data_IF_605119860463
#
_entry.id   IF_605119860463
#
_cell.length_a   1.000
_cell.length_b   1.000
_cell.length_c   1.000
_cell.angle_alpha   90.00
_cell.angle_beta   90.00
_cell.angle_gamma   90.00
#
_symmetry.space_group_name_H-M   'P 1'
#
loop_
_entity.id
_entity.type
_entity.pdbx_description
1 polymer ?
#
# COMPACT_ATOMS: atom_id res chain seq x y z
N UNK A 1 -17.58 11.14 -8.19
CA UNK A 1 -16.36 9.94 -8.77
C UNK A 1 -15.20 10.16 -9.35
N UNK A 2 -15.08 10.56 -10.29
CA UNK A 2 -13.74 10.73 -11.23
C UNK A 2 -12.62 11.48 -11.15
N UNK A 3 -12.88 12.51 -9.83
CA UNK A 3 -12.19 13.63 -9.06
C UNK A 3 -11.10 12.92 -7.82
N UNK A 4 -12.37 11.86 -7.32
CA UNK A 4 -11.71 10.85 -6.42
C UNK A 4 -10.43 9.88 -6.88
N UNK A 5 -11.23 9.32 -8.04
CA UNK A 5 -10.86 8.19 -8.37
C UNK A 5 -8.82 8.52 -9.02
N UNK A 6 -9.15 9.96 -9.81
CA UNK A 6 -7.60 10.41 -10.23
C UNK A 6 -6.76 11.13 -9.12
N UNK A 7 -8.01 11.79 -7.97
CA UNK A 7 -6.85 11.99 -7.02
C UNK A 7 -5.99 10.91 -5.79
N UNK A 8 -6.82 9.84 -6.46
CA UNK A 8 -6.08 8.68 -5.41
C UNK A 8 -5.60 7.58 -6.10
N UNK A 9 -5.32 8.12 -7.43
CA UNK A 9 -4.80 7.42 -8.27
C UNK A 9 -3.45 8.15 -9.04
N UNK A 10 -3.37 9.48 -8.44
CA UNK A 10 -2.28 10.21 -8.48
C UNK A 10 -1.22 9.67 -7.39
N UNK A 11 -2.04 10.06 -6.28
CA UNK A 11 -0.89 9.30 -5.11
C UNK A 11 -0.62 8.00 -4.96
N UNK A 12 -1.41 7.16 -5.08
CA UNK A 12 -1.16 5.85 -5.42
C UNK A 12 0.38 5.32 -6.31
N UNK A 13 0.17 5.84 -7.74
CA UNK A 13 0.99 5.57 -8.56
C UNK A 13 2.84 6.34 -7.87
N UNK A 14 2.09 7.82 -7.41
CA UNK A 14 3.15 7.97 -7.13
C UNK A 14 4.56 7.42 -5.91
N UNK A 15 3.11 6.78 -4.91
CA UNK A 15 4.27 6.12 -4.52
C UNK A 15 4.21 4.60 -4.65
N UNK A 16 3.85 4.20 -5.69
CA UNK A 16 4.60 3.01 -6.37
C UNK A 16 5.87 3.40 -7.13
N UNK A 17 5.57 4.44 -7.45
CA UNK A 17 7.20 4.97 -8.36
C UNK A 17 8.40 5.18 -7.11
N UNK A 18 8.03 5.64 -6.03
CA UNK A 18 8.63 5.66 -4.81
C UNK A 18 9.54 4.80 -4.99
N UNK A 19 8.98 3.31 -4.58
CA UNK A 19 8.78 2.12 -4.25
C UNK A 19 9.26 1.20 -5.12
N UNK A 20 9.24 1.07 -6.60
CA UNK A 20 9.68 0.20 -7.55
C UNK A 20 10.45 1.04 -8.55
N UNK A 21 10.49 2.49 -9.09
CA UNK A 21 11.37 2.75 -9.81
C UNK A 21 13.05 3.57 -9.47
N UNK A 22 13.96 2.74 -10.23
CA UNK A 22 15.17 2.55 -10.04
C UNK A 22 15.63 4.56 -9.73
N UNK A 23 14.62 4.66 -10.76
CA UNK A 23 15.26 6.62 -11.12
C UNK A 23 14.04 7.66 -10.70
N UNK A 24 13.56 7.82 -9.91
CA UNK A 24 12.27 8.13 -9.04
C UNK A 24 11.99 9.45 -10.17
N UNK A 25 12.61 10.33 -10.59
CA UNK A 25 12.17 11.48 -11.22
C UNK A 25 12.04 10.74 -12.54
N UNK A 26 12.85 9.98 -13.57
CA UNK A 26 11.94 9.22 -15.09
C UNK A 26 10.90 8.56 -14.33
N UNK A 27 10.71 7.99 -13.48
CA UNK A 27 9.03 7.45 -12.93
C UNK A 27 8.43 8.21 -12.86
N UNK A 28 8.51 9.44 -12.38
CA UNK A 28 7.47 10.38 -11.41
C UNK A 28 7.26 11.10 -13.15
N UNK A 29 8.10 11.65 -13.71
CA UNK A 29 7.36 11.64 -15.22
C UNK A 29 6.71 11.14 -16.26
N UNK A 30 6.90 9.76 -16.04
CA UNK A 30 6.38 9.07 -17.20
C UNK A 30 4.79 8.79 -16.68
N UNK A 31 4.82 8.77 -15.14
CA UNK A 31 3.17 8.36 -14.45
C UNK A 31 2.57 9.51 -14.96
N UNK A 32 3.23 11.17 -14.31
CA UNK A 32 2.64 11.94 -14.79
C UNK A 32 2.19 12.33 -16.46
N UNK A 33 3.16 11.75 -17.38
CA UNK A 33 2.51 11.86 -18.61
C UNK A 33 1.34 11.18 -19.08
N UNK A 34 1.58 9.37 -18.74
CA UNK A 34 -0.09 8.67 -18.72
C UNK A 34 -1.04 9.33 -18.11
N UNK A 35 -1.07 9.79 -16.61
CA UNK A 35 -2.26 10.36 -16.21
C UNK A 35 -2.61 11.83 -16.68
N UNK A 36 -1.83 12.37 -17.58
CA UNK A 36 -2.38 13.75 -18.34
C UNK A 36 -2.85 12.86 -19.14
N UNK A 37 -2.41 11.80 -20.19
CA UNK A 37 -3.24 11.53 -21.31
C UNK A 37 -4.26 11.00 -20.75
N UNK A 38 -4.53 10.13 -20.22
CA UNK A 38 -5.73 9.61 -19.54
C UNK A 38 -6.98 10.75 -19.44
N UNK A 39 -6.83 11.74 -18.16
CA UNK A 39 -7.37 12.33 -18.06
C UNK A 39 -7.71 13.60 -19.55
N UNK A 40 -6.83 13.77 -20.58
CA UNK A 40 -7.15 14.40 -21.68
C UNK A 40 -8.43 13.77 -22.44
N UNK A 41 -7.99 11.84 -22.81
CA UNK A 41 -8.97 11.26 -23.58
C UNK A 41 -10.08 10.96 -22.69
N UNK A 42 -10.31 10.93 -21.30
CA UNK A 42 -11.50 10.79 -20.51
C UNK A 42 -12.65 12.37 -20.40
N UNK A 43 -11.80 13.59 -20.97
CA UNK A 43 -12.23 15.08 -21.25
C UNK A 43 -12.46 14.50 -19.15
N UNK A 44 -11.32 15.02 -18.51
CA UNK A 44 -11.21 14.97 -17.25
C UNK A 44 -9.54 15.73 -16.75
N UNK A 45 -8.81 16.47 -17.77
CA UNK A 45 -7.97 17.02 -17.81
C UNK A 45 -7.67 17.91 -16.32
N UNK A 46 -8.81 19.00 -16.57
CA UNK A 46 -8.72 19.72 -14.92
C UNK A 46 -9.08 18.98 -13.54
N UNK A 47 -9.69 17.84 -13.65
CA UNK A 47 -9.40 17.16 -12.60
C UNK A 47 -8.21 16.05 -12.37
N UNK A 48 -7.75 15.77 -13.39
CA UNK A 48 -6.65 15.16 -13.64
C UNK A 48 -5.32 16.00 -13.29
N UNK A 49 -5.20 17.36 -13.49
CA UNK A 49 -3.96 18.83 -13.30
C UNK A 49 -4.41 18.83 -11.71
N UNK A 50 -5.29 18.95 -11.37
CA UNK A 50 -5.42 19.05 -9.85
C UNK A 50 -5.41 17.94 -8.84
N UNK A 51 -5.26 16.44 -9.54
CA UNK A 51 -4.86 15.30 -8.71
C UNK A 51 -3.71 15.26 -8.69
N UNK A 52 -3.01 15.38 -9.66
CA UNK A 52 -1.29 15.58 -9.98
C UNK A 52 -0.68 16.72 -8.62
N UNK A 53 -1.36 17.87 -9.04
CA UNK A 53 -0.83 18.74 -7.63
C UNK A 53 -1.27 18.46 -6.21
N UNK A 54 -2.46 17.98 -6.03
CA UNK A 54 -2.66 16.62 -4.58
C UNK A 54 -1.57 15.39 -4.37
N UNK A 55 -1.24 14.63 -5.60
CA UNK A 55 0.01 14.13 -5.75
C UNK A 55 1.09 14.58 -5.09
N UNK A 56 1.22 15.76 -5.80
CA UNK A 56 2.88 16.20 -5.28
C UNK A 56 3.20 16.55 -3.79
N UNK A 57 1.73 17.83 -3.35
CA UNK A 57 1.76 17.62 -2.24
C UNK A 57 1.64 16.32 -0.92
N UNK A 58 1.41 15.46 -1.45
CA UNK A 58 0.79 13.93 -0.67
C UNK A 58 2.63 13.73 -0.52
N UNK A 59 3.33 13.97 -1.79
CA UNK A 59 4.55 12.93 -1.91
C UNK A 59 5.61 14.12 -0.84
N UNK A 60 5.04 15.38 -0.93
CA UNK A 60 5.70 16.37 0.20
C UNK A 60 5.35 15.99 1.49
N UNK A 61 4.19 16.20 1.84
CA UNK A 61 3.74 15.38 3.12
C UNK A 61 4.21 14.28 3.78
N UNK A 62 4.03 13.46 3.64
CA UNK A 62 4.59 11.78 3.80
C UNK A 62 5.44 11.37 2.57
N UNK A 63 6.80 11.22 3.17
CA UNK A 63 8.35 11.00 2.96
C UNK A 63 7.93 9.65 3.36
N UNK A 64 8.82 8.81 2.32
CA UNK A 64 8.86 7.18 2.39
C UNK A 64 10.14 7.42 3.77
N UNK A 65 11.26 8.12 3.81
CA UNK A 65 12.62 7.79 4.64
C UNK A 65 12.88 8.52 5.91
N UNK A 66 11.43 9.55 6.08
CA UNK A 66 11.53 10.04 7.32
C UNK A 66 10.13 10.10 7.83
N UNK A 67 10.16 10.55 9.55
CA UNK A 67 8.58 10.59 10.29
C UNK A 67 7.74 11.22 9.12
N UNK A 68 6.58 11.23 9.24
CA UNK A 68 5.99 12.32 8.58
C UNK A 68 5.66 13.22 9.20
N UNK A 69 5.89 14.74 9.15
CA UNK A 69 5.71 16.03 9.68
C UNK A 69 4.48 16.24 10.16
N UNK A 70 3.59 15.74 9.57
CA UNK A 70 2.30 16.15 9.53
C UNK A 70 1.49 14.97 10.30
N UNK A 71 1.90 13.76 10.83
CA UNK A 71 1.93 12.71 11.43
C UNK A 71 0.61 12.22 10.12
N UNK A 72 -0.33 11.72 10.60
CA UNK A 72 -1.60 11.04 9.71
C UNK A 72 -2.56 12.03 9.13
N UNK A 73 -2.42 13.18 9.88
CA UNK A 73 -3.58 14.07 9.10
C UNK A 73 -3.45 14.59 7.66
N UNK A 74 -2.60 13.96 6.81
CA UNK A 74 -2.76 14.27 5.04
C UNK A 74 -3.43 13.16 4.68
N UNK A 75 -3.64 11.95 5.46
CA UNK A 75 -4.39 10.92 5.17
C UNK A 75 -5.89 11.19 5.01
N UNK A 76 -5.68 11.92 6.63
CA UNK A 76 -7.44 12.95 7.01
C UNK A 76 -7.97 13.60 5.82
N UNK A 77 -7.04 14.22 5.16
CA UNK A 77 -7.38 15.11 4.50
C UNK A 77 -7.72 14.49 3.05
N UNK A 78 -6.91 13.79 2.63
CA UNK A 78 -7.17 13.13 1.61
C UNK A 78 -8.29 12.14 1.29
N UNK A 79 -8.44 11.52 2.62
CA UNK A 79 -10.03 10.70 2.77
C UNK A 79 -11.20 11.51 2.27
N UNK A 80 -11.16 12.75 3.36
CA UNK A 80 -12.26 14.04 3.61
C UNK A 80 -12.55 14.12 1.86
N UNK A 81 -11.39 14.74 1.29
CA UNK A 81 -11.27 14.99 0.17
C UNK A 81 -12.07 13.65 -0.98
N UNK A 82 -11.29 12.97 -0.86
CA UNK A 82 -11.76 11.87 -1.80
C UNK A 82 -13.52 11.47 -1.60
N UNK A 83 -13.91 11.45 0.05
CA UNK A 83 -16.04 11.68 0.19
C UNK A 83 -16.09 12.49 -0.14
N UNK A 84 -15.59 13.91 -0.46
CA UNK A 84 -16.54 15.06 -0.74
C UNK A 84 -16.18 15.18 -2.11
N UNK A 85 -15.65 14.64 -3.30
CA UNK A 85 -15.44 14.36 -4.38
C UNK A 85 -16.47 13.48 -4.80
N UNK A 86 -16.63 12.60 -4.18
CA UNK A 86 -17.61 11.19 -4.60
C UNK A 86 -18.91 11.96 -4.12
N UNK A 87 -19.32 12.78 -2.99
CA UNK A 87 -20.94 13.20 -3.04
C UNK A 87 -21.06 14.29 -3.71
N UNK A 88 -20.43 15.18 -3.66
CA UNK A 88 -20.86 16.41 -4.73
C UNK A 88 -20.49 16.13 -6.40
N UNK A 89 -19.39 15.53 -6.73
CA UNK A 89 -19.44 14.95 -8.02
C UNK A 89 -19.71 13.48 -8.34
N UNK A 90 -21.13 14.16 -8.74
CA UNK A 90 -22.02 12.67 -9.13
C UNK A 90 -21.67 11.42 -10.31
N UNK A 91 -22.28 11.44 -11.11
CA UNK A 91 -21.98 10.18 -12.35
C UNK A 91 -21.80 11.22 -13.13
N UNK A 92 -20.76 11.33 -14.32
CA UNK A 92 -20.73 12.01 -15.14
C UNK A 92 -22.00 11.31 -16.75
N UNK A 93 -22.22 12.01 -17.31
CA UNK A 93 -23.01 11.49 -18.35
C UNK A 93 -22.01 11.64 -19.91
N UNK A 94 -21.20 12.05 -20.12
CA UNK A 94 -20.30 11.87 -20.72
C UNK A 94 -18.22 11.85 -20.33
N UNK A 95 -17.61 10.51 -20.77
CA UNK A 95 -16.62 10.39 -20.38
C UNK A 95 -15.94 10.52 -21.45
N UNK A 96 -15.41 11.53 -22.50
CA UNK A 96 -15.21 11.70 -23.70
C UNK A 96 -14.97 10.89 -24.81
N UNK A 97 -13.56 11.01 -25.25
CA UNK A 97 -13.69 10.06 -26.27
C UNK A 97 -13.76 8.24 -26.12
N UNK A 98 -13.42 7.58 -24.93
CA UNK A 98 -13.53 6.40 -23.98
C UNK A 98 -15.27 6.14 -23.65
N UNK A 99 -15.58 7.21 -23.49
CA UNK A 99 -17.74 6.77 -22.94
C UNK A 99 -18.13 6.18 -24.53
N UNK A 100 -17.89 6.53 -25.64
CA UNK A 100 -18.55 5.70 -26.50
C UNK A 100 -18.07 4.17 -26.68
N UNK A 101 -16.97 3.96 -26.39
CA UNK A 101 -15.97 2.50 -26.44
C UNK A 101 -16.00 1.83 -25.01
N UNK A 102 -16.18 2.32 -23.83
CA UNK A 102 -16.35 1.34 -22.94
C UNK A 102 -17.20 1.01 -22.74
N UNK A 103 -17.28 -0.59 -22.41
CA UNK A 103 -18.37 -1.45 -22.19
C UNK A 103 -17.61 -2.45 -21.19
N UNK A 104 -17.72 -2.36 -19.78
CA UNK A 104 -17.12 -3.01 -18.72
C UNK A 104 -18.31 -4.22 -18.53
N UNK A 105 -18.62 -5.23 -18.68
CA UNK A 105 -19.43 -6.21 -18.01
C UNK A 105 -18.97 -6.79 -16.66
N UNK A 106 -19.62 -6.66 -15.57
CA UNK A 106 -19.40 -7.41 -14.54
C UNK A 106 -20.89 -8.39 -14.27
N UNK A 107 -20.24 -9.20 -13.86
CA UNK A 107 -21.51 -10.15 -13.08
C UNK A 107 -22.58 -9.54 -12.24
N UNK A 108 -22.22 -8.37 -11.64
CA UNK A 108 -23.02 -6.90 -11.10
C UNK A 108 -23.55 -6.28 -11.88
N UNK A 109 -23.59 -6.28 -13.57
CA UNK A 109 -23.70 -4.75 -14.25
C UNK A 109 -22.79 -4.04 -15.11
N UNK A 110 -23.46 -3.24 -15.93
CA UNK A 110 -22.42 -2.52 -16.34
C UNK A 110 -20.96 -1.21 -15.27
N UNK A 111 -19.90 -1.37 -15.57
CA UNK A 111 -19.25 -0.49 -14.60
C UNK A 111 -19.32 0.76 -15.44
N UNK A 112 -19.77 2.22 -15.01
CA UNK A 112 -18.79 2.97 -16.04
C UNK A 112 -17.77 3.36 -15.52
N UNK A 113 -17.01 3.92 -16.38
CA UNK A 113 -15.71 4.42 -16.34
C UNK A 113 -15.21 5.17 -15.25
N UNK A 114 -15.77 5.87 -14.78
CA UNK A 114 -15.65 6.85 -13.46
C UNK A 114 -15.49 6.21 -11.96
N UNK A 115 -16.40 5.03 -12.39
CA UNK A 115 -16.44 4.20 -10.90
C UNK A 115 -15.63 3.08 -11.27
N UNK A 116 -15.23 2.85 -12.73
CA UNK A 116 -13.52 1.65 -12.77
C UNK A 116 -12.38 2.53 -12.36
N UNK A 117 -12.08 3.36 -12.87
CA UNK A 117 -10.98 4.77 -12.27
C UNK A 117 -11.22 4.91 -10.78
N UNK A 118 -12.16 5.22 -10.00
CA UNK A 118 -12.19 5.27 -8.37
C UNK A 118 -11.59 3.77 -8.17
N UNK A 119 -12.46 2.45 -8.39
CA UNK A 119 -11.59 1.56 -8.12
C UNK A 119 -10.40 1.16 -8.27
N UNK A 120 -9.96 1.46 -9.40
CA UNK A 120 -8.12 1.41 -9.78
C UNK A 120 -7.43 2.64 -9.15
N UNK A 121 -8.11 3.58 -8.95
CA UNK A 121 -7.14 4.83 -8.14
C UNK A 121 -7.09 4.07 -6.12
N UNK A 122 -8.30 3.62 -5.75
CA UNK A 122 -8.48 3.23 -4.34
C UNK A 122 -7.85 1.86 -4.54
N UNK A 123 -7.83 1.43 -5.54
CA UNK A 123 -6.71 -0.13 -5.26
C UNK A 123 -4.91 0.46 -5.36
N UNK A 124 -4.99 1.50 -6.00
CA UNK A 124 -3.18 1.90 -6.36
C UNK A 124 -3.08 2.19 -4.81
N UNK A 125 -3.58 2.87 -4.51
CA UNK A 125 -3.55 3.83 -2.97
C UNK A 125 -3.82 2.70 -2.15
N UNK A 126 -4.24 1.77 -2.01
CA UNK A 126 -4.04 0.59 -1.03
C UNK A 126 -2.82 -0.29 -1.41
N UNK A 127 -2.60 0.13 -2.05
CA UNK A 127 -0.90 -0.85 -2.27
C UNK A 127 -0.25 -0.37 -1.37
N UNK A 128 0.45 0.78 -1.50
CA UNK A 128 1.76 2.10 -1.21
C UNK A 128 1.25 3.10 0.26
N UNK A 129 0.26 3.37 -0.78
CA UNK A 129 -0.04 4.50 0.04
C UNK A 129 -0.49 4.27 1.71
N UNK A 130 -1.09 3.32 1.64
CA UNK A 130 -1.96 2.57 2.82
C UNK A 130 -0.75 2.47 3.99
N UNK A 131 0.35 1.95 3.49
CA UNK A 131 1.57 1.40 4.38
C UNK A 131 2.23 2.56 4.85
N UNK A 132 1.97 3.97 4.20
CA UNK A 132 2.75 5.40 4.52
C UNK A 132 1.49 5.76 5.96
N UNK A 133 0.31 5.73 5.70
CA UNK A 133 -0.67 5.98 6.65
C UNK A 133 -0.50 5.20 8.00
N UNK A 134 -0.15 4.05 7.86
CA UNK A 134 0.04 3.16 9.19
C UNK A 134 0.77 3.21 10.18
N UNK A 135 1.91 3.89 8.90
CA UNK A 135 3.38 3.83 9.68
C UNK A 135 3.69 4.92 10.11
N UNK A 136 2.49 6.17 9.90
CA UNK A 136 2.72 7.77 10.48
C UNK A 136 1.75 7.48 11.42
N UNK A 137 0.71 6.49 11.80
CA UNK A 137 -0.17 6.89 12.57
C UNK A 137 0.56 5.94 13.61
N UNK A 138 1.20 4.68 13.83
CA UNK A 138 1.95 4.25 14.95
C UNK A 138 3.18 4.87 15.11
N UNK A 139 3.66 6.29 14.31
CA UNK A 139 4.92 7.21 14.41
C UNK A 139 4.18 8.28 15.76
N UNK A 140 2.85 8.87 15.35
CA UNK A 140 1.87 9.05 16.25
C UNK A 140 1.55 8.87 17.80
N UNK A 141 1.28 7.32 18.00
CA UNK A 141 1.39 6.77 19.19
C UNK A 141 2.73 6.46 20.20
N UNK A 142 3.89 7.22 19.31
CA UNK A 142 4.73 6.44 20.40
C UNK A 142 5.32 4.99 20.25
N UNK A 143 3.83 4.24 19.48
CA UNK A 143 4.09 2.65 19.55
C UNK A 143 6.44 2.04 18.98
N UNK A 144 6.20 1.20 20.23
CA UNK A 144 7.64 0.98 20.15
C UNK A 144 8.34 0.33 18.74
N UNK A 145 9.13 0.90 17.86
CA UNK A 145 10.05 0.53 16.43
C UNK A 145 10.38 -0.89 16.62
N UNK A 146 10.24 -1.91 16.06
CA UNK A 146 11.10 -3.01 15.92
C UNK A 146 12.44 -2.79 15.64
N UNK A 147 13.84 -2.42 15.94
CA UNK A 147 14.42 -2.30 15.54
C UNK A 147 15.13 -3.23 14.63
N UNK A 148 15.08 -3.00 13.16
CA UNK A 148 15.42 -3.69 11.95
C UNK A 148 16.96 -4.35 13.04
N UNK A 149 16.95 -5.93 13.15
CA UNK A 149 18.26 -6.14 13.70
C UNK A 149 19.30 -5.14 12.83
N UNK A 150 20.47 -5.08 13.00
CA UNK A 150 21.26 -4.49 12.31
C UNK A 150 22.12 -5.21 11.76
N UNK A 151 22.77 -5.48 10.90
CA UNK A 151 23.14 -6.39 9.97
C UNK A 151 24.29 -6.79 10.61
N UNK A 152 24.14 -8.40 11.68
CA UNK A 152 25.36 -8.93 12.64
C UNK A 152 26.87 -9.06 11.49
N UNK A 153 27.48 -7.74 11.62
CA UNK A 153 29.21 -7.99 11.26
C UNK A 153 29.35 -9.73 12.21
N UNK A 154 29.51 -10.50 11.30
CA UNK A 154 29.31 -11.91 12.12
C UNK A 154 30.97 -11.47 11.71
N UNK A 155 31.70 -11.23 12.94
CA UNK A 155 32.78 -11.34 13.82
C UNK A 155 33.41 -12.57 13.47
N UNK A 156 34.93 -12.70 12.70
CA UNK A 156 34.98 -14.01 12.56
C UNK A 156 35.54 -14.55 13.54
N UNK A 157 34.76 -15.84 14.01
CA UNK A 157 35.29 -16.67 14.92
C UNK A 157 36.23 -16.87 15.27
N UNK A 158 36.92 -16.47 15.83
CA UNK A 158 38.77 -17.24 16.11
C UNK A 158 38.86 -18.28 16.01
N UNK A 159 39.41 -19.44 15.48
CA UNK A 159 39.71 -20.96 15.33
C UNK A 159 40.37 -21.19 16.55
N UNK A 160 40.03 -21.53 17.60
CA UNK A 160 40.87 -22.49 18.51
C UNK A 160 41.33 -24.16 17.54
N UNK A 161 42.52 -24.07 17.31
CA UNK A 161 42.49 -25.41 16.56
C UNK A 161 43.23 -26.69 17.52
N UNK A 162 42.54 -27.37 16.55
CA UNK A 162 43.34 -28.77 16.93
C UNK A 162 43.66 -29.40 15.84
N UNK A 163 44.64 -29.90 16.12
CA UNK A 163 46.22 -30.23 15.01
C UNK A 163 45.81 -31.94 14.21
N UNK A 164 45.84 -32.27 12.84
CA UNK A 164 45.63 -33.19 11.86
C UNK A 164 46.07 -33.09 10.46
N UNK A 165 47.31 -33.28 10.34
CA UNK A 165 48.32 -33.51 8.96
C UNK A 165 47.45 -34.49 8.02
N UNK A 166 47.51 -34.14 6.59
CA UNK A 166 48.71 -34.44 5.67
C UNK A 166 48.16 -34.29 4.25
N UNK A 167 48.67 -33.34 3.65
CA UNK A 167 48.80 -33.01 2.14
C UNK A 167 47.42 -33.13 0.92
N UNK A 168 47.98 -31.84 0.50
CA UNK A 168 47.92 -32.03 -1.25
C UNK A 168 46.54 -31.50 -1.98
N UNK A 169 46.76 -30.98 -3.06
CA UNK A 169 45.73 -31.23 -4.80
C UNK A 169 44.87 -30.22 -4.57
N UNK A 170 44.42 -29.21 -5.65
CA UNK A 170 43.74 -28.35 -6.71
C UNK A 170 42.55 -28.21 -5.94
N UNK A 171 42.73 -26.40 -6.45
CA UNK A 171 41.39 -25.29 -7.11
C UNK A 171 39.96 -26.02 -6.13
N UNK A 172 40.10 -25.12 -5.15
CA UNK A 172 38.06 -24.83 -4.93
C UNK A 172 37.82 -24.41 -6.14
N UNK A 173 36.86 -25.19 -6.39
CA UNK A 173 35.49 -24.65 -7.11
C UNK A 173 34.83 -23.51 -6.37
N UNK A 174 34.98 -22.19 -6.44
CA UNK A 174 34.25 -21.33 -5.69
C UNK A 174 32.82 -20.89 -5.95
N UNK A 175 31.93 -21.93 -5.73
CA UNK A 175 30.46 -22.38 -5.58
C UNK A 175 30.37 -20.85 -4.63
N UNK A 176 29.66 -19.73 -5.40
CA UNK A 176 28.72 -18.81 -4.41
C UNK A 176 28.01 -19.84 -3.56
N UNK A 177 28.37 -19.56 -1.91
CA UNK A 177 27.76 -20.03 -1.17
C UNK A 177 26.58 -19.07 -1.75
N UNK A 178 25.16 -19.36 -1.66
CA UNK A 178 23.85 -18.73 -2.02
C UNK A 178 23.62 -18.75 -0.70
N UNK A 179 23.27 -17.86 0.01
CA UNK A 179 22.72 -17.25 1.21
C UNK A 179 21.45 -18.14 1.32
N UNK A 180 21.08 -18.95 2.07
CA UNK A 180 19.62 -19.36 2.54
C UNK A 180 18.75 -18.19 2.75
N UNK A 181 19.04 -17.08 3.06
CA UNK A 181 18.28 -16.29 3.83
C UNK A 181 18.18 -14.87 3.05
N UNK A 182 18.18 -15.35 1.83
CA UNK A 182 17.05 -14.30 0.88
C UNK A 182 16.08 -14.32 1.45
N UNK A 183 15.63 -13.97 2.69
CA UNK A 183 14.86 -14.25 2.99
C UNK A 183 13.03 -13.70 2.49
N UNK A 184 12.02 -14.46 2.13
CA UNK A 184 11.15 -13.21 1.33
C UNK A 184 10.89 -12.28 2.28
N UNK A 185 10.94 -10.75 1.04
CA UNK A 185 10.32 -9.77 1.18
C UNK A 185 9.02 -9.45 1.71
N UNK A 186 8.29 -10.76 2.08
CA UNK A 186 6.99 -11.35 2.26
C UNK A 186 6.45 -10.51 3.09
N UNK A 187 6.74 -9.81 4.42
CA UNK A 187 6.21 -9.03 5.48
C UNK A 187 6.20 -7.73 4.98
N UNK A 188 6.51 -6.94 3.22
CA UNK A 188 6.27 -5.72 2.37
C UNK A 188 4.58 -5.97 2.22
N UNK A 189 4.71 -7.48 1.67
CA UNK A 189 3.59 -7.50 0.56
C UNK A 189 2.54 -7.91 1.44
N UNK A 190 2.59 -8.65 2.30
CA UNK A 190 1.02 -9.12 2.99
C UNK A 190 0.25 -8.03 3.69
N UNK A 191 0.75 -6.94 4.26
CA UNK A 191 -0.10 -5.35 4.53
C UNK A 191 -0.92 -5.44 3.19
N UNK A 192 -0.21 -4.62 2.19
CA UNK A 192 -1.08 -4.43 0.68
C UNK A 192 -2.11 -5.39 0.72
N UNK A 193 -1.65 -6.80 0.72
CA UNK A 193 -2.36 -8.04 -0.07
C UNK A 193 -3.95 -8.30 0.74
N UNK A 194 -3.55 -7.86 2.35
CA UNK A 194 -4.58 -8.07 3.17
C UNK A 194 -5.49 -7.11 2.91
N UNK A 195 -5.52 -5.97 2.65
CA UNK A 195 -6.59 -4.40 2.79
C UNK A 195 -7.10 -4.81 1.29
N UNK A 196 -6.19 -5.03 0.23
CA UNK A 196 -6.84 -5.64 -1.23
C UNK A 196 -7.80 -6.52 -0.90
N UNK A 197 -7.81 -7.44 -0.21
CA UNK A 197 -8.66 -8.67 0.20
C UNK A 197 -9.40 -8.46 0.51
N UNK A 198 -9.34 -7.82 1.76
CA UNK A 198 -10.58 -6.70 2.74
C UNK A 198 -11.42 -6.81 1.14
N UNK A 199 -10.59 -5.05 0.57
CA UNK A 199 -11.71 -4.75 -0.41
C UNK A 199 -12.58 -5.28 -0.83
N UNK A 200 -12.04 -6.40 -2.31
CA UNK A 200 -12.60 -7.51 -2.34
C UNK A 200 -13.78 -8.43 -2.00
N UNK A 201 -13.57 -8.23 -0.61
CA UNK A 201 -14.23 -9.86 0.15
C UNK A 201 -15.79 -8.88 0.57
N UNK A 202 -14.94 -7.00 0.83
CA UNK A 202 -16.49 -6.71 1.42
C UNK A 202 -17.27 -6.43 0.27
N UNK A 203 -16.84 -5.76 -1.15
CA UNK A 203 -17.31 -5.29 -2.58
C UNK A 203 -18.28 -6.91 -2.65
N UNK A 204 -17.51 -8.25 -2.33
CA UNK A 204 -18.49 -9.29 -3.43
C UNK A 204 -19.10 -9.41 -2.16
N UNK A 205 -19.38 -9.15 -0.77
CA UNK A 205 -20.50 -9.37 0.34
C UNK A 205 -20.10 -10.93 1.21
N UNK A 206 -18.77 -11.61 0.90
CA UNK A 206 -18.36 -12.19 1.36
C UNK A 206 -17.76 -12.69 3.20
N UNK A 207 -18.92 -12.21 3.37
CA UNK A 207 -19.00 -11.20 5.09
C UNK A 207 -17.99 -12.46 5.85
N UNK A 208 -18.89 -13.72 5.63
CA UNK A 208 -18.25 -15.04 6.48
C UNK A 208 -16.24 -14.93 6.18
N UNK A 209 -16.02 -14.66 5.20
CA UNK A 209 -14.52 -15.45 4.16
C UNK A 209 -14.16 -13.95 5.59
N UNK A 210 -14.03 -13.01 4.97
CA UNK A 210 -13.67 -11.78 5.61
C UNK A 210 -13.22 -11.59 7.25
N UNK A 211 -14.68 -12.43 7.77
CA UNK A 211 -14.51 -12.57 9.66
C UNK A 211 -13.74 -13.82 9.68
N UNK A 212 -13.95 -14.43 8.66
CA UNK A 212 -12.79 -15.70 9.14
C UNK A 212 -10.89 -15.40 8.89
N UNK A 213 -10.71 -14.85 7.95
CA UNK A 213 -9.53 -13.56 7.84
C UNK A 213 -8.95 -12.96 9.10
N UNK A 214 -9.96 -12.31 9.23
CA UNK A 214 -9.38 -11.03 10.13
C UNK A 214 -9.07 -12.25 11.68
N UNK A 215 -10.12 -13.26 11.64
CA UNK A 215 -10.16 -13.65 12.94
C UNK A 215 -8.94 -14.89 13.30
N UNK A 216 -8.46 -15.58 11.74
CA UNK A 216 -7.19 -15.99 12.11
C UNK A 216 -6.02 -14.93 12.00
N UNK A 217 -6.42 -14.05 12.11
CA UNK A 217 -4.65 -12.97 11.70
C UNK A 217 -4.01 -13.13 13.07
N UNK A 218 -5.81 -12.80 14.11
CA UNK A 218 -5.68 -12.40 15.63
C UNK A 218 -4.94 -14.03 16.02
N UNK A 219 -5.81 -14.89 15.64
CA UNK A 219 -5.13 -15.81 16.36
C UNK A 219 -3.83 -16.24 16.36
N UNK A 220 -3.54 -16.24 15.07
CA UNK A 220 -2.00 -16.54 14.48
C UNK A 220 -0.88 -15.88 15.57
N UNK A 221 -1.11 -14.73 15.55
CA UNK A 221 -0.53 -13.83 16.49
C UNK A 221 -0.66 -13.90 18.06
N UNK A 222 -1.62 -14.17 18.47
CA UNK A 222 -1.98 -13.87 19.79
C UNK A 222 -0.54 -15.30 20.98
N UNK A 223 0.27 -16.04 19.85
CA UNK A 223 1.43 -16.52 21.03
C UNK A 223 2.64 -15.39 21.21
N UNK A 224 2.65 -14.75 20.07
CA UNK A 224 3.59 -13.44 20.16
C UNK A 224 3.59 -12.47 20.76
N UNK A 225 2.00 -12.03 20.88
CA UNK A 225 1.32 -11.13 21.37
C UNK A 225 1.02 -11.48 22.95
N UNK A 226 0.99 -12.86 23.49
CA UNK A 226 1.20 -13.24 24.92
C UNK A 226 2.64 -13.47 25.21
N UNK A 227 3.60 -13.27 24.63
CA UNK A 227 4.87 -13.17 25.46
C UNK A 227 5.51 -11.62 25.19
N UNK A 228 4.96 -10.73 24.84
CA UNK A 228 5.53 -9.60 25.27
C UNK A 228 5.55 -8.98 26.70
N UNK A 229 6.45 -8.81 27.15
CA UNK A 229 7.32 -8.71 28.46
C UNK A 229 6.24 -7.42 28.73
N UNK A 230 6.63 -6.94 30.22
CA UNK A 230 5.85 -5.56 31.21
C UNK A 230 5.56 -4.44 30.55
N UNK A 231 6.26 -4.48 28.98
CA UNK A 231 5.60 -3.18 28.47
C UNK A 231 4.68 -3.11 27.44
N UNK A 232 4.09 -4.47 26.97
CA UNK A 232 2.91 -4.67 26.02
C UNK A 232 3.19 -4.01 25.04
N UNK A 233 4.44 -3.45 24.18
CA UNK A 233 4.71 -2.51 23.07
C UNK A 233 4.33 -3.13 21.86
N UNK A 234 4.94 -4.48 21.67
CA UNK A 234 4.54 -5.13 20.68
C UNK A 234 2.92 -5.96 20.13
N UNK A 235 2.37 -5.82 21.16
CA UNK A 235 0.67 -5.97 21.10
C UNK A 235 -0.02 -4.70 20.90
N UNK A 236 0.67 -3.83 21.58
CA UNK A 236 0.00 -2.36 20.80
C UNK A 236 0.42 -1.78 19.78
N UNK A 237 1.52 -2.32 19.02
CA UNK A 237 1.84 -2.08 17.76
C UNK A 237 1.22 -3.13 16.32
N UNK A 238 0.90 -4.20 16.85
CA UNK A 238 0.61 -5.26 16.06
C UNK A 238 -1.19 -4.77 16.25
N UNK A 239 -1.91 -4.33 16.99
CA UNK A 239 -3.14 -3.83 17.48
C UNK A 239 -3.50 -2.80 16.22
N UNK A 240 -2.59 -1.63 16.92
CA UNK A 240 -3.18 -0.23 15.93
C UNK A 240 -2.62 -0.45 15.07
N UNK A 241 -1.79 -1.14 14.30
CA UNK A 241 -1.18 -1.21 12.98
C UNK A 241 -2.45 -2.21 12.02
N UNK A 242 -2.93 -3.12 12.75
CA UNK A 242 -4.13 -3.86 12.20
C UNK A 242 -5.54 -3.48 11.91
N UNK A 243 -5.38 -2.53 13.37
CA UNK A 243 -7.17 -2.02 12.82
C UNK A 243 -6.77 -0.41 12.04
N UNK A 244 -6.17 0.42 12.28
CA UNK A 244 -5.52 1.35 11.30
C UNK A 244 -5.67 0.55 9.96
N UNK A 245 -4.91 -0.56 9.37
CA UNK A 245 -5.19 -1.35 8.32
C UNK A 245 -6.57 -1.83 7.55
N UNK A 246 -7.11 -2.03 8.42
CA UNK A 246 -8.60 -2.85 8.28
C UNK A 246 -9.42 -1.06 8.00
N UNK A 247 -9.46 -0.44 8.53
CA UNK A 247 -10.25 0.99 8.69
C UNK A 247 -9.86 1.40 7.31
N UNK A 248 -8.88 1.32 7.41
CA UNK A 248 -8.87 2.15 5.82
C UNK A 248 -8.55 0.97 4.55
N UNK A 249 -8.89 -0.28 4.43
CA UNK A 249 -9.61 -1.23 3.58
C UNK A 249 -10.75 -1.03 3.50
N UNK A 250 -11.49 -1.26 4.66
CA UNK A 250 -13.17 -1.20 4.89
C UNK A 250 -13.85 0.26 4.36
N UNK A 251 -13.29 1.18 4.54
CA UNK A 251 -13.62 2.82 4.21
C UNK A 251 -13.38 2.73 2.68
N UNK A 252 -12.07 2.00 2.21
CA UNK A 252 -11.88 2.09 1.18
C UNK A 252 -12.83 1.53 0.52
N UNK A 253 -13.76 0.16 0.62
CA UNK A 253 -14.65 -0.47 0.18
C UNK A 253 -15.76 0.39 0.48
N UNK A 254 -15.67 0.72 0.97
CA UNK A 254 -17.29 1.48 1.41
C UNK A 254 -17.42 2.56 0.11
N UNK A 255 -16.24 3.53 0.28
CA UNK A 255 -16.63 4.82 -0.57
C UNK A 255 -16.71 4.28 -2.11
N UNK A 256 -16.11 2.81 -2.56
CA UNK A 256 -16.45 2.01 -3.89
C UNK A 256 -17.68 1.61 -3.79
N UNK A 257 -18.11 1.19 -2.77
CA UNK A 257 -19.47 0.60 -2.61
C UNK A 257 -20.48 1.61 -2.88
N UNK A 258 -20.16 2.63 -2.17
CA UNK A 258 -21.06 4.02 -2.21
C UNK A 258 -21.42 4.95 -3.23
N UNK A 259 -19.84 4.80 -4.38
CA UNK A 259 -19.78 5.57 -5.66
C UNK A 259 -20.81 4.59 -6.42
N UNK A 260 -20.92 3.22 -6.17
CA UNK A 260 -21.47 2.52 -7.23
C UNK A 260 -22.77 2.64 -7.13
N UNK A 261 -23.70 3.17 -6.39
CA UNK A 261 -25.23 3.02 -5.75
C UNK A 261 -25.70 4.43 -5.17
N UNK A 262 -25.22 5.43 -5.77
CA UNK A 262 -25.50 6.94 -6.09
C UNK A 262 -25.00 7.48 -7.56
#
# INVERSE_FOLDING_TARGET
>A
MIVAGLVLLAVGAADLVRQFAPRRWIGYLTVAVILLLLGSVSDALIPMIAALIVGALWVWCMPSDRPAPLGFWPAVLLGALSIGAVVWAGARTDAGLIGEIWTLRSPFGDVPFDLAVLALGVGAFLLESANLVVRAALDGEHTWRPADPAPEVVAPVAATGEEGEIADGAEEDATPIRDPRSGFKGGRLIGPLERVLVMILTLAAAYPILAAMLAAKGIVRFPEISRDGETGARAEYFLVGSLVSWVIGLGAAFLVWWAAHT
#
